data_IF_253651179577
#
_entry.id   IF_253651179577
#
_cell.length_a   1.000
_cell.length_b   1.000
_cell.length_c   1.000
_cell.angle_alpha   90.00
_cell.angle_beta   90.00
_cell.angle_gamma   90.00
#
_symmetry.space_group_name_H-M   'P 1'
#
loop_
_entity.id
_entity.type
_entity.pdbx_description
1 polymer ?
#
# COMPACT_ATOMS: atom_id res chain seq x y z
N UNK A 1 -24.04 -3.94 8.72
CA UNK A 1 -23.82 -3.61 7.11
C UNK A 1 -22.43 -3.78 6.73
N UNK A 2 -22.19 -4.11 5.68
CA UNK A 2 -20.65 -4.50 5.30
C UNK A 2 -20.58 -3.52 3.95
N UNK A 3 -19.16 -2.87 4.40
CA UNK A 3 -18.66 -1.74 3.47
C UNK A 3 -17.76 -1.94 2.69
N UNK A 4 -17.40 -2.12 1.38
CA UNK A 4 -16.00 -2.19 0.24
C UNK A 4 -15.98 -0.80 0.47
N UNK A 5 -15.15 -0.44 0.93
CA UNK A 5 -14.29 1.26 0.82
C UNK A 5 -13.85 1.61 0.00
N UNK A 6 -13.71 0.65 -1.01
CA UNK A 6 -13.60 1.67 -2.78
C UNK A 6 -14.90 1.47 -3.50
N UNK A 7 -16.27 1.30 -2.61
CA UNK A 7 -17.26 1.21 -3.30
C UNK A 7 -18.37 2.37 -2.54
N UNK A 8 -17.43 2.68 -1.35
CA UNK A 8 -18.04 3.35 0.01
C UNK A 8 -18.78 5.05 -0.79
N UNK A 9 -20.24 5.46 -0.81
CA UNK A 9 -20.77 6.36 -0.69
C UNK A 9 -21.36 7.02 -0.20
N UNK A 10 -21.74 8.13 0.06
CA UNK A 10 -22.12 8.71 1.17
C UNK A 10 -23.41 8.67 1.33
N UNK A 11 -24.35 8.43 0.13
CA UNK A 11 -25.65 7.77 0.37
C UNK A 11 -26.00 6.15 0.13
N UNK A 12 -25.13 5.28 0.32
CA UNK A 12 -24.96 4.08 0.95
C UNK A 12 -25.31 3.51 2.32
N UNK A 13 -24.89 4.75 3.23
CA UNK A 13 -25.15 4.59 4.71
C UNK A 13 -27.26 4.34 4.74
N UNK A 14 -27.10 2.97 5.52
CA UNK A 14 -28.50 2.81 5.92
C UNK A 14 -29.09 3.60 7.15
N UNK A 15 -29.44 4.85 7.05
CA UNK A 15 -30.33 5.66 7.67
C UNK A 15 -31.40 4.94 8.21
N UNK A 16 -32.54 5.33 9.05
CA UNK A 16 -31.61 5.82 10.58
C UNK A 16 -31.47 4.25 10.89
N UNK A 17 -29.99 4.52 11.77
CA UNK A 17 -29.25 3.73 12.02
C UNK A 17 -29.67 3.29 13.55
N UNK A 18 -30.19 2.05 13.74
CA UNK A 18 -30.64 2.06 15.49
C UNK A 18 -29.04 1.00 16.12
N UNK A 19 -29.79 1.40 17.74
CA UNK A 19 -28.44 0.71 18.53
C UNK A 19 -27.41 -0.32 18.33
N UNK A 20 -28.38 -1.45 17.67
CA UNK A 20 -27.85 -2.59 17.33
C UNK A 20 -27.48 -2.51 16.00
N UNK A 21 -27.43 -1.76 15.18
CA UNK A 21 -26.72 -1.92 13.81
C UNK A 21 -25.15 -1.75 14.05
N UNK A 22 -24.83 -2.95 13.70
CA UNK A 22 -23.35 -2.67 13.11
C UNK A 22 -22.87 -1.98 11.81
N UNK A 23 -21.90 -1.63 11.74
CA UNK A 23 -21.34 -1.20 10.95
C UNK A 23 -19.75 -1.83 10.29
N UNK A 24 -19.07 -2.31 9.48
CA UNK A 24 -18.05 -2.59 9.10
C UNK A 24 -17.65 -2.50 7.88
N UNK A 25 -16.22 -1.71 7.89
CA UNK A 25 -15.45 -1.06 7.14
C UNK A 25 -14.08 -1.91 6.30
N UNK A 26 -14.39 -2.89 4.97
CA UNK A 26 -13.24 -3.11 4.79
C UNK A 26 -12.72 -2.42 3.34
N UNK A 27 -11.22 -1.93 4.23
CA UNK A 27 -10.94 -1.21 3.34
C UNK A 27 -9.21 -1.22 2.95
N UNK A 28 -8.83 -1.91 1.88
CA UNK A 28 -7.18 -2.09 1.64
C UNK A 28 -6.82 -1.04 0.38
N UNK A 29 -7.25 0.14 0.17
CA UNK A 29 -6.53 0.35 -1.20
C UNK A 29 -6.34 2.44 -0.14
N UNK A 30 -5.61 2.67 -1.15
CA UNK A 30 -4.55 3.79 -0.94
C UNK A 30 -5.90 5.44 -0.55
N UNK A 31 -5.84 6.19 0.09
CA UNK A 31 -6.37 7.48 -0.01
C UNK A 31 -7.24 8.26 -1.69
N UNK A 32 -6.21 8.02 -2.23
CA UNK A 32 -6.50 7.80 -3.55
C UNK A 32 -7.75 7.24 -4.34
N UNK A 33 -8.19 6.56 -3.61
CA UNK A 33 -10.05 5.75 -3.70
C UNK A 33 -10.79 6.20 -3.21
N UNK A 34 -10.71 6.66 -1.59
CA UNK A 34 -11.78 6.92 -0.83
C UNK A 34 -11.13 7.62 0.28
N UNK A 35 -10.63 9.33 0.02
CA UNK A 35 -9.86 10.22 0.79
C UNK A 35 -10.86 10.62 2.33
N UNK A 36 -12.33 10.37 2.40
CA UNK A 36 -13.08 11.03 3.22
C UNK A 36 -12.93 9.66 3.92
N UNK A 37 -12.52 8.36 4.27
CA UNK A 37 -12.57 7.52 4.52
C UNK A 37 -11.53 7.63 5.82
N UNK A 38 -10.18 8.45 5.51
CA UNK A 38 -8.69 8.43 6.15
C UNK A 38 -8.84 9.27 6.91
N UNK A 39 -9.92 10.26 7.45
CA UNK A 39 -10.25 11.58 8.32
C UNK A 39 -11.06 11.21 9.62
N UNK A 40 -10.75 11.58 10.99
CA UNK A 40 -11.56 11.07 11.97
C UNK A 40 -13.58 10.79 12.12
N UNK A 41 -14.01 11.82 11.72
CA UNK A 41 -14.81 11.99 11.63
C UNK A 41 -16.11 10.52 10.78
N UNK A 42 -15.00 10.30 9.72
CA UNK A 42 -15.79 9.49 8.92
C UNK A 42 -15.31 7.45 9.57
N UNK A 43 -13.97 7.54 9.78
CA UNK A 43 -13.75 6.21 10.15
C UNK A 43 -13.99 5.44 11.35
N UNK A 44 -14.61 6.68 11.91
CA UNK A 44 -14.93 6.37 13.79
C UNK A 44 -16.39 6.24 13.45
N UNK A 45 -17.39 5.92 12.61
CA UNK A 45 -18.60 5.90 12.16
C UNK A 45 -18.56 4.20 12.12
N UNK A 46 -17.42 3.50 12.00
CA UNK A 46 -17.35 2.59 11.88
C UNK A 46 -17.49 1.40 13.39
N UNK A 47 -17.59 -0.15 13.45
CA UNK A 47 -17.67 -0.98 14.94
C UNK A 47 -16.32 -1.53 14.27
N UNK A 48 -16.24 -2.05 12.90
CA UNK A 48 -15.45 -3.39 12.55
C UNK A 48 -14.50 -2.58 11.33
N UNK A 49 -13.21 -3.05 11.25
CA UNK A 49 -12.22 -2.36 10.55
C UNK A 49 -11.37 -3.98 9.89
N UNK A 50 -11.58 -4.02 8.29
CA UNK A 50 -10.39 -4.43 8.14
C UNK A 50 -9.29 -3.33 7.24
N UNK A 51 -8.00 -2.70 7.51
CA UNK A 51 -7.25 -1.95 6.28
C UNK A 51 -5.89 -2.77 6.24
N UNK A 52 -4.99 -1.94 6.10
CA UNK A 52 -3.84 -1.67 5.76
C UNK A 52 -3.08 -1.78 6.83
N UNK A 53 -3.95 -0.89 7.88
CA UNK A 53 -3.27 -0.44 9.50
C UNK A 53 -3.26 -1.90 10.25
N UNK A 54 -2.17 -1.74 11.04
CA UNK A 54 -1.57 -2.84 12.07
C UNK A 54 -2.69 -2.52 13.11
N UNK A 55 -2.86 -1.54 13.47
CA UNK A 55 -4.19 -1.01 14.40
C UNK A 55 -5.71 -1.89 14.29
N UNK A 56 -6.09 -2.01 12.66
CA UNK A 56 -7.66 -2.35 12.64
C UNK A 56 -7.82 -3.64 13.44
N UNK A 57 -9.02 -4.03 13.36
CA UNK A 57 -10.13 -4.95 13.96
C UNK A 57 -9.12 -6.29 13.78
N UNK A 58 -9.01 -6.43 12.08
CA UNK A 58 -8.57 -7.24 11.35
C UNK A 58 -7.11 -6.60 10.55
N UNK A 59 -6.13 -6.86 10.81
CA UNK A 59 -4.98 -6.21 10.07
C UNK A 59 -4.62 -6.88 9.26
N UNK A 60 -4.72 -6.24 7.71
CA UNK A 60 -3.80 -6.55 6.34
C UNK A 60 -3.02 -5.94 5.82
N UNK A 61 -1.93 -5.80 6.74
CA UNK A 61 -0.55 -5.14 6.71
C UNK A 61 -0.28 -5.70 5.69
N UNK A 62 0.08 -7.21 6.10
CA UNK A 62 0.74 -8.49 5.06
C UNK A 62 -0.08 -9.19 4.16
N UNK A 63 -0.91 -8.68 3.62
CA UNK A 63 -1.93 -9.43 2.51
C UNK A 63 -1.53 -9.55 1.38
N UNK A 64 -0.20 -8.42 0.87
CA UNK A 64 0.30 -9.14 -0.04
C UNK A 64 1.46 -9.61 -0.45
N UNK A 65 1.67 -10.37 0.86
CA UNK A 65 2.86 -11.51 1.19
C UNK A 65 2.09 -12.56 1.90
N UNK A 66 2.46 -13.74 0.43
CA UNK A 66 1.90 -15.08 0.59
C UNK A 66 2.11 -16.42 1.82
N UNK A 67 3.36 -15.48 2.13
CA UNK A 67 4.15 -16.79 2.92
C UNK A 67 5.68 -15.93 3.63
N UNK A 68 5.85 -16.40 4.71
CA UNK A 68 7.55 -16.53 4.73
C UNK A 68 8.68 -17.13 3.70
N UNK A 69 7.82 -18.36 3.69
CA UNK A 69 8.36 -19.42 2.58
C UNK A 69 9.04 -18.54 1.35
N UNK A 70 7.65 -18.04 0.83
CA UNK A 70 8.03 -17.42 -0.66
C UNK A 70 8.88 -16.16 -0.79
N UNK A 71 9.81 -15.59 0.89
CA UNK A 71 10.67 -14.93 1.06
C UNK A 71 11.85 -15.77 0.68
N UNK A 72 12.21 -16.91 1.41
CA UNK A 72 13.18 -17.54 1.76
C UNK A 72 13.78 -18.15 0.28
N UNK A 73 12.31 -18.51 -0.80
CA UNK A 73 12.47 -18.90 -1.87
C UNK A 73 13.62 -18.29 -2.63
N UNK A 74 14.36 -19.03 -3.75
CA UNK A 74 14.77 -18.71 -4.46
C UNK A 74 15.17 -18.93 -5.98
N UNK A 75 13.68 -19.65 -6.15
CA UNK A 75 13.01 -19.88 -7.51
C UNK A 75 12.59 -18.86 -8.35
N UNK A 76 12.91 -17.61 -8.26
CA UNK A 76 13.08 -16.59 -9.46
C UNK A 76 14.79 -15.61 -8.82
N UNK A 77 15.76 -16.38 -8.23
CA UNK A 77 16.61 -15.29 -8.16
C UNK A 77 17.90 -15.82 -9.53
N UNK A 78 18.21 -14.63 -9.62
CA UNK A 78 19.40 -14.72 -10.79
C UNK A 78 20.79 -14.65 -10.39
N UNK A 79 21.82 -15.22 -10.92
CA UNK A 79 22.81 -15.38 -10.05
C UNK A 79 23.57 -14.09 -10.13
N UNK A 80 24.44 -13.46 -9.67
CA UNK A 80 24.73 -11.96 -9.59
C UNK A 80 26.17 -12.02 -11.05
N UNK A 81 26.39 -12.83 -11.06
CA UNK A 81 27.37 -12.46 -12.52
C UNK A 81 26.35 -12.66 -13.37
N UNK A 82 25.18 -13.05 -13.66
CA UNK A 82 24.34 -13.20 -14.66
C UNK A 82 23.68 -12.03 -15.05
N UNK A 83 23.14 -10.86 -13.55
CA UNK A 83 22.92 -9.40 -13.19
C UNK A 83 24.31 -8.78 -14.18
N UNK A 84 24.96 -8.91 -13.61
CA UNK A 84 26.26 -8.13 -14.14
C UNK A 84 26.85 -8.42 -15.86
N UNK A 85 26.27 -9.36 -16.13
CA UNK A 85 26.65 -9.51 -17.65
C UNK A 85 25.63 -8.51 -18.27
N UNK A 86 24.32 -9.15 -17.61
CA UNK A 86 22.85 -8.42 -18.36
C UNK A 86 22.73 -6.62 -18.00
N UNK A 87 23.63 -6.08 -16.80
CA UNK A 87 24.31 -4.72 -16.85
C UNK A 87 24.99 -3.84 -18.15
N UNK A 88 25.24 -4.77 -18.87
CA UNK A 88 25.73 -4.15 -20.41
C UNK A 88 24.62 -3.99 -21.37
N UNK A 89 23.15 -4.37 -21.05
CA UNK A 89 22.27 -4.00 -22.04
C UNK A 89 20.97 -3.30 -21.15
N UNK A 90 21.00 -3.67 -19.93
CA UNK A 90 19.66 -2.89 -19.18
C UNK A 90 20.11 -1.91 -18.34
N UNK A 91 19.16 -1.36 -17.86
CA UNK A 91 18.99 -0.23 -16.64
C UNK A 91 19.94 -0.95 -15.38
N UNK A 92 20.44 -0.10 -14.34
CA UNK A 92 20.40 -1.21 -13.00
C UNK A 92 19.37 -0.93 -12.58
N UNK A 93 18.46 -0.24 -12.55
CA UNK A 93 16.86 -0.15 -12.15
C UNK A 93 15.60 -0.26 -12.97
N UNK A 94 14.81 -1.24 -12.60
CA UNK A 94 13.30 -1.14 -13.19
C UNK A 94 12.88 0.18 -12.42
N UNK A 95 11.66 0.37 -13.39
CA UNK A 95 10.36 0.92 -12.86
C UNK A 95 9.36 0.49 -13.34
N UNK A 96 8.18 -0.16 -13.12
CA UNK A 96 6.42 -0.80 -13.47
C UNK A 96 5.60 0.05 -12.85
N UNK A 97 5.20 0.97 -12.89
CA UNK A 97 4.10 1.33 -12.81
C UNK A 97 3.43 2.02 -13.53
N UNK A 98 1.72 1.86 -13.59
CA UNK A 98 0.68 2.31 -14.53
C UNK A 98 -0.22 3.59 -14.03
N UNK A 99 0.08 3.30 -12.84
CA UNK A 99 -0.71 4.82 -11.96
C UNK A 99 -0.29 5.76 -11.78
N UNK A 100 -0.33 6.65 -13.61
CA UNK A 100 1.04 7.67 -12.54
C UNK A 100 0.45 9.17 -12.31
N UNK A 101 1.18 9.87 -12.01
CA UNK A 101 0.62 11.13 -10.71
C UNK A 101 0.00 10.55 -9.83
N UNK A 102 0.52 9.57 -9.40
CA UNK A 102 -0.12 9.79 -8.06
C UNK A 102 0.04 10.79 -6.69
N UNK A 103 -0.96 10.55 -5.21
CA UNK A 103 -0.43 11.35 -4.68
C UNK A 103 0.85 11.20 -3.63
N UNK A 104 1.23 10.11 -3.81
CA UNK A 104 2.93 10.21 -3.09
C UNK A 104 4.10 10.98 -4.21
N UNK A 105 3.75 11.89 -5.31
CA UNK A 105 4.12 12.63 -6.05
C UNK A 105 5.64 11.77 -6.34
N UNK A 106 5.45 10.19 -6.47
CA UNK A 106 6.42 9.45 -6.78
C UNK A 106 7.15 9.55 -8.26
N UNK A 107 6.35 9.98 -9.08
CA UNK A 107 6.42 9.55 -10.60
C UNK A 107 7.65 11.23 -11.16
N UNK A 108 7.25 12.61 -10.27
CA UNK A 108 8.18 13.31 -10.07
C UNK A 108 9.00 12.91 -9.31
N UNK A 109 9.70 12.06 -8.29
CA UNK A 109 10.76 11.49 -7.85
C UNK A 109 12.03 10.60 -8.92
N UNK A 110 11.11 9.76 -9.69
CA UNK A 110 11.82 8.81 -10.44
C UNK A 110 12.66 9.75 -11.95
N UNK A 111 11.31 11.15 -12.06
CA UNK A 111 11.72 11.82 -13.55
C UNK A 111 12.96 12.40 -13.01
N UNK A 112 12.90 12.96 -12.06
CA UNK A 112 14.42 13.91 -11.39
C UNK A 112 15.47 12.87 -10.91
N UNK A 113 14.85 11.35 -10.54
CA UNK A 113 16.13 10.21 -10.59
C UNK A 113 17.05 10.32 -12.17
N UNK A 114 15.85 9.78 -12.84
CA UNK A 114 16.33 9.60 -14.23
C UNK A 114 17.33 10.55 -14.84
N UNK A 115 17.54 11.95 -14.50
CA UNK A 115 18.43 12.67 -14.86
C UNK A 115 19.63 12.38 -13.88
N UNK A 116 19.59 11.67 -13.51
CA UNK A 116 21.31 11.12 -12.35
C UNK A 116 21.68 9.78 -12.60
N UNK A 117 20.49 8.92 -13.36
CA UNK A 117 21.06 7.42 -13.19
C UNK A 117 19.62 6.80 -14.40
N UNK A 118 20.40 6.05 -15.24
CA UNK A 118 19.70 4.92 -16.08
C UNK A 118 18.11 4.26 -15.32
N UNK A 119 17.18 3.93 -15.72
CA UNK A 119 16.50 3.54 -15.17
C UNK A 119 15.63 2.86 -17.01
N UNK A 120 15.15 1.58 -16.58
CA UNK A 120 14.52 1.07 -17.50
C UNK A 120 12.65 1.03 -16.63
N UNK A 121 11.63 1.79 -17.84
CA UNK A 121 10.59 2.01 -17.35
C UNK A 121 9.90 0.99 -18.51
N UNK A 122 8.78 0.13 -17.51
CA UNK A 122 8.20 -0.83 -18.65
C UNK A 122 6.89 -0.47 -18.51
N UNK A 123 6.00 0.05 -17.43
CA UNK A 123 5.12 0.19 -17.08
C UNK A 123 4.57 1.87 -17.63
N UNK A 124 3.08 2.47 -18.17
CA UNK A 124 3.00 3.01 -18.98
C UNK A 124 3.05 4.57 -18.15
N UNK A 125 3.99 4.77 -17.03
CA UNK A 125 4.32 5.84 -16.55
C UNK A 125 5.77 5.83 -16.55
N UNK A 126 6.56 7.06 -17.38
CA UNK A 126 7.51 7.20 -17.93
C UNK A 126 8.07 5.99 -19.04
N UNK A 127 7.38 5.82 -19.44
CA UNK A 127 7.81 4.59 -20.52
C UNK A 127 8.69 4.80 -21.61
N UNK A 128 10.00 4.06 -21.27
CA UNK A 128 11.31 4.06 -21.86
C UNK A 128 11.59 2.76 -23.04
N UNK A 129 10.69 1.29 -22.28
CA UNK A 129 10.99 -0.13 -22.75
C UNK A 129 9.53 -0.82 -23.13
N UNK A 130 9.85 -1.48 -23.68
CA UNK A 130 8.76 -2.08 -23.85
C UNK A 130 8.74 -3.44 -23.23
N UNK A 131 7.61 -4.15 -22.57
CA UNK A 131 7.48 -5.71 -22.43
C UNK A 131 6.97 -6.34 -23.51
N UNK A 132 7.26 -7.85 -23.40
CA UNK A 132 6.80 -8.50 -24.36
C UNK A 132 5.38 -8.63 -25.10
N UNK A 133 4.63 -8.89 -25.89
CA UNK A 133 3.23 -8.49 -25.79
C UNK A 133 2.14 -8.84 -24.84
N UNK A 134 2.49 -10.79 -24.53
CA UNK A 134 1.90 -11.50 -23.90
C UNK A 134 1.97 -10.95 -22.33
N UNK A 135 2.67 -10.22 -22.27
CA UNK A 135 3.29 -9.51 -20.75
C UNK A 135 2.56 -8.36 -20.45
N UNK A 136 2.06 -7.52 -21.49
CA UNK A 136 1.91 -6.14 -21.39
C UNK A 136 0.32 -5.86 -20.49
N UNK A 137 -0.33 -6.88 -20.64
CA UNK A 137 -1.67 -6.99 -19.90
C UNK A 137 -1.26 -6.57 -18.25
N UNK A 138 -2.05 -5.84 -17.52
CA UNK A 138 -2.12 -6.24 -16.13
C UNK A 138 -2.69 -7.15 -15.39
N UNK A 139 -3.05 -8.26 -15.49
CA UNK A 139 -2.97 -9.80 -15.07
C UNK A 139 -2.29 -10.27 -15.24
N UNK A 140 -1.08 -10.09 -15.94
CA UNK A 140 0.34 -10.85 -16.08
C UNK A 140 1.18 -10.46 -15.00
N UNK A 141 0.91 -9.63 -14.45
CA UNK A 141 2.48 -8.72 -13.22
C UNK A 141 2.27 -9.95 -11.87
N UNK A 142 1.86 -10.88 -12.22
CA UNK A 142 2.22 -12.00 -11.18
C UNK A 142 2.41 -13.53 -12.25
N UNK A 143 2.82 -13.27 -13.28
CA UNK A 143 3.14 -14.25 -14.63
C UNK A 143 4.75 -14.62 -14.04
N UNK A 144 5.17 -15.64 -13.45
CA UNK A 144 6.33 -16.15 -13.45
C UNK A 144 7.35 -16.07 -14.59
N UNK A 145 7.06 -15.21 -16.39
CA UNK A 145 7.99 -14.46 -16.90
C UNK A 145 7.91 -13.49 -16.82
N UNK A 146 7.25 -12.49 -16.35
CA UNK A 146 6.95 -11.50 -16.05
C UNK A 146 7.74 -11.30 -14.48
N UNK A 147 8.19 -12.01 -13.78
CA UNK A 147 9.10 -12.42 -12.50
C UNK A 147 10.49 -12.50 -13.23
N UNK A 148 10.52 -13.36 -14.17
CA UNK A 148 11.68 -13.54 -15.09
C UNK A 148 12.81 -12.08 -15.20
N UNK A 149 11.85 -11.58 -16.24
CA UNK A 149 12.45 -10.30 -16.64
C UNK A 149 12.71 -9.03 -15.61
N UNK A 150 12.15 -9.36 -14.37
CA UNK A 150 12.17 -8.41 -13.07
C UNK A 150 13.57 -8.95 -12.69
N UNK A 151 13.70 -9.71 -12.56
CA UNK A 151 14.94 -11.11 -11.94
C UNK A 151 16.18 -10.34 -12.53
N UNK A 152 15.85 -9.78 -13.15
CA UNK A 152 17.35 -9.32 -14.29
C UNK A 152 17.91 -8.40 -13.46
N UNK A 153 17.06 -7.33 -13.23
CA UNK A 153 17.73 -6.07 -12.68
C UNK A 153 18.60 -6.36 -10.93
N UNK A 154 19.11 -5.21 -10.91
CA UNK A 154 20.04 -5.12 -9.65
C UNK A 154 19.11 -4.26 -8.56
N UNK A 155 18.32 -3.64 -9.19
CA UNK A 155 17.51 -2.88 -8.18
C UNK A 155 16.10 -2.88 -8.97
N UNK A 156 15.04 -2.59 -8.39
CA UNK A 156 13.32 -2.12 -8.40
C UNK A 156 12.91 -1.41 -7.28
N UNK A 157 12.35 -0.21 -7.90
CA UNK A 157 11.76 0.93 -7.84
C UNK A 157 10.13 0.90 -6.85
N UNK A 158 10.45 0.52 -5.98
CA UNK A 158 9.23 0.05 -4.95
C UNK A 158 8.37 1.14 -4.54
N UNK A 159 7.93 1.80 -5.47
CA UNK A 159 6.97 3.12 -5.12
C UNK A 159 6.00 3.27 -4.67
N UNK A 160 5.26 3.24 -3.86
CA UNK A 160 3.98 3.17 -3.22
C UNK A 160 3.12 4.67 -3.90
N UNK A 161 1.87 4.59 -3.89
CA UNK A 161 1.15 5.59 -4.62
C UNK A 161 0.55 6.17 -3.64
N UNK A 162 0.88 5.97 -2.20
CA UNK A 162 0.45 7.47 -1.14
C UNK A 162 1.39 6.88 -0.28
N UNK A 163 1.91 7.90 0.39
CA UNK A 163 2.82 7.96 2.34
C UNK A 163 1.98 7.57 3.23
N UNK A 164 1.85 6.38 3.86
CA UNK A 164 0.70 6.49 4.73
C UNK A 164 1.67 5.30 5.67
N UNK A 165 1.49 5.35 6.65
CA UNK A 165 1.57 4.21 7.87
C UNK A 165 1.03 2.85 7.20
N UNK A 166 2.17 1.75 7.82
CA UNK A 166 1.72 0.14 7.01
C UNK A 166 0.72 0.22 5.75
N UNK A 167 0.89 1.57 4.88
CA UNK A 167 0.24 1.11 3.62
C UNK A 167 1.92 0.63 2.63
N UNK A 168 1.64 -1.15 2.65
CA UNK A 168 2.76 -1.55 2.05
C UNK A 168 1.89 -3.18 1.13
N UNK A 169 2.37 -2.64 -0.29
CA UNK A 169 1.79 -3.25 -1.42
C UNK A 169 2.73 -4.29 -1.79
N UNK A 170 2.47 -5.07 -2.98
CA UNK A 170 3.03 -6.32 -3.59
C UNK A 170 4.06 -5.09 -4.02
N UNK A 171 4.38 -4.33 -4.27
CA UNK A 171 5.81 -3.00 -4.73
C UNK A 171 6.79 -3.40 -3.88
N UNK A 172 6.88 -3.54 -2.69
CA UNK A 172 7.68 -4.44 -1.52
C UNK A 172 7.93 -5.31 -2.03
N UNK A 173 7.24 -6.43 -2.04
CA UNK A 173 7.31 -7.82 -1.34
C UNK A 173 7.76 -8.72 -2.87
N UNK A 174 7.08 -7.81 -4.09
CA UNK A 174 7.64 -8.29 -5.37
C UNK A 174 9.08 -8.44 -5.53
N UNK A 175 10.00 -7.84 -5.35
CA UNK A 175 11.50 -7.67 -5.42
C UNK A 175 11.85 -8.64 -4.54
N UNK A 176 11.71 -8.67 -3.05
CA UNK A 176 12.20 -8.91 -1.96
C UNK A 176 12.07 -10.80 -2.40
N UNK A 177 11.11 -11.25 -3.08
CA UNK A 177 10.59 -12.58 -3.68
C UNK A 177 12.02 -12.78 -4.84
N UNK A 178 11.55 -12.16 -5.29
CA UNK A 178 12.69 -12.13 -6.58
C UNK A 178 14.68 -12.01 -6.18
N UNK A 179 14.69 -12.02 -5.13
CA UNK A 179 15.83 -11.88 -5.12
C UNK A 179 16.73 -10.54 -5.75
N UNK A 180 16.00 -9.11 -5.48
CA UNK A 180 16.32 -7.72 -5.55
C UNK A 180 15.98 -7.07 -5.23
N UNK A 181 17.29 -5.63 -4.88
CA UNK A 181 17.29 -5.06 -4.23
C UNK A 181 16.13 -4.49 -4.10
N UNK A 182 14.97 -3.57 -3.25
CA UNK A 182 14.00 -2.73 -3.84
C UNK A 182 14.50 -1.90 -2.87
N UNK A 183 14.28 -0.60 -4.08
CA UNK A 183 14.51 1.09 -3.53
C UNK A 183 13.03 1.27 -3.56
N UNK A 184 12.98 1.57 -2.23
CA UNK A 184 11.15 1.69 -1.32
C UNK A 184 11.46 3.30 -1.12
N UNK A 185 9.82 3.69 -1.44
CA UNK A 185 9.72 4.74 -1.04
C UNK A 185 7.62 4.53 -1.18
N UNK A 186 7.52 4.90 0.31
CA UNK A 186 6.10 4.52 0.96
C UNK A 186 5.98 4.59 2.33
N UNK A 187 5.60 3.65 2.71
CA UNK A 187 4.97 3.79 4.39
C UNK A 187 6.43 4.00 5.07
N UNK A 188 5.89 5.43 6.38
CA UNK A 188 7.04 5.76 6.84
C UNK A 188 7.62 4.34 8.19
N UNK A 189 6.70 3.48 8.66
CA UNK A 189 6.85 2.13 9.92
C UNK A 189 7.47 1.22 8.90
N UNK A 190 8.02 1.03 7.43
CA UNK A 190 8.46 0.33 7.01
C UNK A 190 9.50 -0.92 7.46
N UNK A 191 10.03 -0.23 8.58
CA UNK A 191 11.52 -0.75 8.71
C UNK A 191 11.37 -1.69 9.98
N UNK A 192 10.10 -2.16 10.11
CA UNK A 192 8.89 -2.88 11.33
C UNK A 192 8.60 -4.14 10.57
N UNK A 193 8.78 -4.16 9.32
CA UNK A 193 8.27 -4.97 7.95
C UNK A 193 9.28 -5.79 7.24
N UNK A 194 10.64 -4.77 6.89
CA UNK A 194 11.64 -5.32 6.26
C UNK A 194 11.96 -7.00 6.94
N UNK A 195 12.45 -7.92 5.85
CA UNK A 195 12.83 -9.01 6.50
C UNK A 195 13.95 -9.06 7.42
N UNK A 196 15.11 -7.69 6.96
CA UNK A 196 16.03 -7.80 8.00
C UNK A 196 16.69 -6.09 7.58
N UNK A 197 17.73 -5.65 8.26
CA UNK A 197 18.15 -4.01 8.34
C UNK A 197 18.52 -3.70 7.56
N UNK A 198 19.06 -4.81 6.18
CA UNK A 198 19.64 -4.60 5.01
C UNK A 198 19.15 -5.49 4.15
N UNK A 199 17.91 -5.12 3.63
CA UNK A 199 17.06 -5.64 2.46
C UNK A 199 16.67 -4.38 1.80
N UNK A 200 16.48 -3.30 2.21
CA UNK A 200 16.35 -2.18 0.84
C UNK A 200 16.63 -1.47 1.63
N UNK A 201 17.17 -0.46 0.28
CA UNK A 201 17.31 1.34 0.08
C UNK A 201 16.27 1.77 0.35
N UNK A 202 16.08 2.68 1.69
CA UNK A 202 15.04 3.54 1.66
C UNK A 202 15.04 4.71 1.18
N UNK A 203 14.39 5.44 0.68
CA UNK A 203 14.73 7.11 -0.17
C UNK A 203 14.43 7.84 0.72
N UNK A 204 13.87 7.75 1.98
CA UNK A 204 13.75 8.47 2.70
C UNK A 204 14.96 8.79 3.87
N UNK A 205 16.05 8.12 3.18
CA UNK A 205 17.36 8.34 3.88
C UNK A 205 18.67 9.62 2.85
N UNK A 206 17.84 9.52 1.84
CA UNK A 206 18.52 10.21 0.62
C UNK A 206 17.51 12.13 0.85
N UNK A 207 18.81 13.17 0.68
CA UNK A 207 17.74 14.34 1.02
C UNK A 207 17.37 14.88 -0.61
N UNK A 208 18.40 14.23 -1.89
CA UNK A 208 17.64 14.45 -2.83
C UNK A 208 17.91 13.25 -3.95
N UNK A 209 17.38 13.04 -4.94
CA UNK A 209 17.19 11.78 -6.49
C UNK A 209 18.94 11.61 -6.90
N UNK A 210 20.04 12.64 -6.67
CA UNK A 210 21.10 12.60 -7.14
C UNK A 210 22.52 11.87 -6.09
N UNK A 211 22.18 12.15 -4.58
CA UNK A 211 22.21 11.55 -3.76
C UNK A 211 22.28 9.85 -4.05
N UNK A 212 20.75 9.75 -3.56
CA UNK A 212 20.28 8.18 -4.28
C UNK A 212 21.03 7.34 -5.35
N UNK A 213 21.28 8.26 -6.65
CA UNK A 213 21.66 7.73 -7.71
C UNK A 213 23.46 7.61 -7.30
N UNK A 214 23.78 8.33 -6.58
CA UNK A 214 25.31 7.99 -6.27
C UNK A 214 25.80 7.03 -5.39
N UNK A 215 24.96 6.64 -4.94
CA UNK A 215 24.40 5.20 -3.75
C UNK A 215 24.55 4.33 -4.58
N UNK A 216 23.25 4.35 -5.52
CA UNK A 216 23.01 3.41 -6.24
C UNK A 216 24.13 2.55 -7.65
N UNK A 217 24.62 3.76 -7.74
CA UNK A 217 25.71 3.93 -8.62
C UNK A 217 27.19 2.81 -8.46
N UNK A 218 27.40 2.87 -6.47
CA UNK A 218 27.80 2.81 -6.00
C UNK A 218 28.52 1.32 -6.05
N UNK A 219 26.78 0.99 -5.13
CA UNK A 219 26.08 -0.74 -5.06
C UNK A 219 26.17 -1.49 -6.28
N UNK A 220 25.92 -0.61 -7.65
CA UNK A 220 25.95 -1.62 -8.90
C UNK A 220 27.26 -1.98 -9.58
N UNK A 221 28.55 -0.78 -9.00
CA UNK A 221 29.55 -1.32 -9.21
C UNK A 221 30.57 -2.12 -7.73
N UNK A 222 29.73 -2.45 -6.74
CA UNK A 222 30.36 -3.04 -5.99
C UNK A 222 29.68 -4.36 -5.30
N UNK A 223 29.90 -5.23 -6.16
CA UNK A 223 29.28 -6.61 -6.01
C UNK A 223 28.70 -7.21 -4.18
N UNK A 224 30.02 -6.89 -3.37
CA UNK A 224 30.17 -7.43 -2.05
C UNK A 224 29.02 -6.19 -1.66
N UNK A 225 29.33 -5.04 -1.75
CA UNK A 225 28.19 -4.43 -1.07
C UNK A 225 26.73 -4.60 -1.36
N UNK A 226 26.35 -4.77 -2.99
CA UNK A 226 25.15 -5.38 -3.30
C UNK A 226 24.53 -6.78 -2.56
N UNK A 227 25.48 -7.79 -2.80
CA UNK A 227 25.21 -9.06 -1.81
C UNK A 227 24.99 -8.90 -0.69
N UNK A 228 25.58 -7.82 0.38
CA UNK A 228 24.90 -7.84 1.86
C UNK A 228 23.83 -7.48 1.77
N UNK A 229 23.18 -6.56 0.56
CA UNK A 229 21.17 -6.90 1.01
C UNK A 229 20.58 -8.14 0.37
N UNK A 230 21.16 -9.05 0.12
CA UNK A 230 20.57 -10.57 0.00
C UNK A 230 21.15 -11.63 0.71
N UNK A 231 21.91 -11.15 1.77
CA UNK A 231 22.58 -12.15 2.74
C UNK A 231 21.17 -12.98 2.89
N UNK A 232 20.06 -12.02 4.03
CA UNK A 232 19.11 -13.07 4.41
C UNK A 232 18.29 -13.40 3.94
N UNK A 233 18.45 -13.36 2.14
CA UNK A 233 17.39 -14.52 1.67
C UNK A 233 18.64 -15.90 1.26
N UNK A 234 19.66 -15.23 1.11
CA UNK A 234 20.68 -16.33 0.87
C UNK A 234 20.88 -17.83 1.93
N UNK A 235 20.79 -16.57 3.28
CA UNK A 235 21.21 -17.51 4.36
C UNK A 235 19.53 -18.39 4.91
N UNK A 236 18.54 -17.82 4.03
CA UNK A 236 16.99 -18.40 4.35
C UNK A 236 16.92 -17.73 5.60
N UNK A 237 17.26 -16.54 6.13
CA UNK A 237 17.56 -16.19 7.60
C UNK A 237 15.95 -14.82 7.64
N UNK A 238 15.42 -14.63 8.09
CA UNK A 238 14.33 -13.58 8.27
C UNK A 238 14.76 -13.28 9.73
N UNK A 239 15.47 -11.98 9.74
CA UNK A 239 15.52 -11.69 11.38
C UNK A 239 14.71 -10.54 12.14
N UNK A 240 13.33 -9.92 11.51
CA UNK A 240 12.43 -9.32 12.31
C UNK A 240 11.82 -10.22 12.62
N UNK A 241 11.53 -9.56 14.16
CA UNK A 241 10.57 -10.62 15.11
C UNK A 241 9.04 -10.09 14.61
N UNK A 242 8.43 -8.89 14.50
CA UNK A 242 7.50 -8.51 14.35
C UNK A 242 6.86 -9.63 12.69
N UNK A 243 7.40 -9.57 11.86
CA UNK A 243 7.12 -9.66 10.68
C UNK A 243 6.83 -11.83 10.94
N UNK A 244 7.93 -12.13 11.59
CA UNK A 244 7.47 -13.30 12.10
C UNK A 244 6.04 -13.72 12.36
N UNK A 245 6.29 -13.20 13.85
CA UNK A 245 5.20 -13.20 14.75
C UNK A 245 3.88 -12.84 13.83
N UNK A 246 3.79 -11.86 13.57
CA UNK A 246 2.26 -11.26 12.66
C UNK A 246 1.95 -12.62 11.48
N UNK A 247 3.37 -13.00 10.62
CA UNK A 247 2.86 -13.81 9.76
C UNK A 247 2.38 -15.61 10.09
N UNK A 248 2.88 -16.10 11.39
CA UNK A 248 2.30 -17.30 12.53
C UNK A 248 1.21 -16.77 12.79
N UNK A 249 1.19 -15.63 13.50
CA UNK A 249 -0.70 -15.48 14.00
C UNK A 249 -1.37 -15.23 12.84
N UNK A 250 -1.51 -14.82 11.66
CA UNK A 250 -2.43 -14.98 10.89
C UNK A 250 -3.13 -15.83 10.31
N UNK A 251 -4.51 -15.98 10.38
CA UNK A 251 -5.24 -16.65 10.46
C UNK A 251 -6.07 -16.38 8.68
N UNK A 252 -5.75 -15.91 7.83
CA UNK A 252 -5.89 -15.92 6.89
C UNK A 252 -5.12 -15.86 5.75
N UNK A 253 -5.16 -16.65 4.18
CA UNK A 253 -4.27 -16.80 3.59
C UNK A 253 -4.69 -15.48 2.36
N UNK A 254 -3.43 -15.81 1.13
CA UNK A 254 -3.39 -14.63 0.00
C UNK A 254 -2.71 -15.47 -0.51
N UNK A 255 -3.57 -16.49 -2.25
CA UNK A 255 -3.07 -17.18 -2.85
C UNK A 255 -3.35 -18.78 -2.50
N UNK A 256 -3.32 -18.75 -1.27
CA UNK A 256 -4.11 -20.43 -0.71
C UNK A 256 -4.90 -20.91 -0.28
N UNK A 257 -5.61 -21.87 -1.33
CA UNK A 257 -7.04 -22.50 -1.58
C UNK A 257 -7.48 -23.34 -0.09
N UNK A 258 -6.16 -23.70 0.69
CA UNK A 258 -6.50 -24.56 1.93
C UNK A 258 -6.42 -23.27 2.72
N UNK A 259 -6.57 -21.92 2.80
CA UNK A 259 -6.86 -21.30 4.19
C UNK A 259 -8.17 -20.38 3.48
N UNK A 260 -9.01 -20.07 4.55
CA UNK A 260 -9.88 -18.79 4.40
C UNK A 260 -9.21 -17.23 3.82
N UNK A 261 -9.71 -16.88 3.02
CA UNK A 261 -9.39 -15.54 2.35
C UNK A 261 -9.84 -14.36 3.98
N UNK A 262 -8.93 -13.69 3.25
CA UNK A 262 -9.01 -12.19 4.46
C UNK A 262 -10.60 -11.87 4.42
N UNK A 263 -11.49 -11.71 3.30
CA UNK A 263 -12.72 -10.75 3.19
C UNK A 263 -13.83 -12.44 3.96
N UNK A 264 -13.63 -13.23 4.14
CA UNK A 264 -14.27 -14.68 4.45
C UNK A 264 -13.46 -14.61 6.30
N UNK A 265 -12.65 -14.11 6.70
CA UNK A 265 -12.12 -13.84 8.14
C UNK A 265 -12.53 -12.79 8.25
N UNK A 266 -12.70 -11.40 7.73
CA UNK A 266 -13.71 -10.25 8.33
C UNK A 266 -14.74 -10.51 8.65
N UNK A 267 -15.73 -11.05 7.59
CA UNK A 267 -16.87 -11.76 7.61
C UNK A 267 -17.31 -11.88 9.22
N UNK A 268 -16.63 -13.95 9.46
CA UNK A 268 -16.54 -14.13 10.64
C UNK A 268 -16.21 -13.59 11.52
N UNK A 269 -15.31 -12.73 11.38
CA UNK A 269 -14.93 -11.79 12.71
C UNK A 269 -16.42 -11.03 13.17
N UNK A 270 -16.57 -10.35 12.07
CA UNK A 270 -17.65 -9.36 11.94
C UNK A 270 -19.26 -10.44 12.88
N UNK A 271 -19.10 -11.95 12.19
CA UNK A 271 -20.41 -12.15 12.55
C UNK A 271 -20.26 -12.76 13.92
N UNK A 272 -19.17 -13.38 14.44
CA UNK A 272 -19.14 -13.84 15.64
C UNK A 272 -19.04 -12.75 16.81
N UNK A 273 -18.80 -11.70 16.49
CA UNK A 273 -18.86 -10.57 17.87
C UNK A 273 -20.59 -10.11 18.08
N UNK A 274 -21.53 -9.90 16.69
CA UNK A 274 -22.85 -9.92 16.45
C UNK A 274 -23.80 -11.12 17.30
N UNK A 275 -22.72 -12.37 17.15
CA UNK A 275 -23.85 -13.34 17.93
C UNK A 275 -23.02 -13.36 19.71
N UNK A 276 -21.99 -13.18 19.85
CA UNK A 276 -21.61 -12.52 21.36
C UNK A 276 -22.09 -12.11 21.85
N UNK A 277 -22.53 -10.76 21.17
CA UNK A 277 -23.84 -9.50 21.58
C UNK A 277 -24.89 -10.15 22.01
N UNK A 278 -25.70 -10.85 21.14
CA UNK A 278 -27.00 -11.52 20.72
C UNK A 278 -26.86 -12.41 22.09
N UNK A 279 -25.96 -13.28 22.53
CA UNK A 279 -25.81 -14.03 23.85
C UNK A 279 -25.69 -13.69 24.68
N UNK A 280 -24.83 -12.42 25.13
CA UNK A 280 -24.68 -11.27 26.34
C UNK A 280 -25.87 -10.96 26.63
N UNK A 281 -26.83 -10.60 25.57
CA UNK A 281 -28.54 -10.05 25.63
C UNK A 281 -28.91 -11.22 26.75
N UNK A 282 -29.33 -12.05 25.94
CA UNK A 282 -29.95 -13.31 26.61
C UNK A 282 -29.55 -13.91 27.89
N UNK A 283 -28.16 -13.35 28.28
CA UNK A 283 -27.55 -13.52 29.44
C UNK A 283 -27.98 -12.57 30.49
N UNK A 284 -28.61 -11.80 29.90
CA UNK A 284 -28.88 -10.54 30.65
C UNK A 284 -27.34 -9.59 30.96
N UNK A 285 -26.31 -9.66 30.36
CA UNK A 285 -25.41 -8.68 30.23
C UNK A 285 -25.49 -7.69 29.49
N UNK A 286 -24.61 -6.75 29.45
CA UNK A 286 -24.62 -5.43 28.48
C UNK A 286 -23.69 -6.16 27.11
N UNK A 287 -24.14 -5.08 26.01
CA UNK A 287 -23.18 -5.62 24.89
C UNK A 287 -22.08 -5.18 24.73
N UNK A 288 -21.05 -6.00 24.26
CA UNK A 288 -19.47 -5.36 24.12
C UNK A 288 -20.19 -4.65 22.88
N UNK A 289 -19.08 -3.32 22.79
CA UNK A 289 -19.60 -2.23 21.51
C UNK A 289 -17.96 -2.19 21.47
N UNK A 290 -17.59 -2.17 20.03
CA UNK A 290 -16.46 -2.05 19.06
C UNK A 290 -16.20 -0.73 18.18
N UNK A 291 -15.37 -0.22 18.03
CA UNK A 291 -15.46 1.71 17.18
C UNK A 291 -14.39 1.46 16.90
N UNK A 292 -13.67 1.75 15.50
CA UNK A 292 -13.02 2.41 14.56
C UNK A 292 -12.26 3.53 15.44
N UNK A 293 -10.85 3.48 15.37
CA UNK A 293 -10.26 4.70 16.06
C UNK A 293 -9.52 5.19 14.76
N UNK A 294 -8.62 5.98 14.76
CA UNK A 294 -8.26 7.30 13.87
C UNK A 294 -7.04 6.26 13.34
N UNK A 295 -6.25 5.68 14.27
CA UNK A 295 -4.85 4.77 13.59
C UNK A 295 -5.41 3.33 12.93
N UNK A 296 -6.93 3.07 12.81
CA UNK A 296 -6.89 2.38 11.42
C UNK A 296 -7.47 2.55 10.54
N UNK A 297 -7.30 3.72 9.90
CA UNK A 297 -6.97 3.76 9.15
C UNK A 297 -6.41 6.10 8.76
N UNK A 298 -4.85 5.57 8.32
CA UNK A 298 -4.86 7.40 8.65
C UNK A 298 -3.28 7.68 7.53
N UNK A 299 -3.99 8.36 6.61
CA UNK A 299 -2.59 8.71 5.87
C UNK A 299 -2.65 10.54 6.17
N UNK A 300 -1.48 10.91 6.22
CA UNK A 300 -0.90 12.36 6.08
C UNK A 300 -1.41 12.89 4.68
N UNK A 301 -1.31 14.19 5.21
CA UNK A 301 -1.30 15.06 4.00
C UNK A 301 -0.03 14.94 2.86
N UNK A 302 -1.17 14.64 1.38
CA UNK A 302 0.08 14.57 0.36
C UNK A 302 1.26 15.52 0.43
N UNK A 303 2.56 14.93 -0.38
CA UNK A 303 3.56 16.29 -0.45
C UNK A 303 4.05 16.46 -1.38
N UNK A 304 4.26 17.19 -2.75
CA UNK A 304 4.77 17.32 -3.58
C UNK A 304 6.71 17.80 -3.59
N UNK A 305 7.27 16.70 -4.53
CA UNK A 305 8.73 16.85 -4.75
C UNK A 305 8.70 18.37 -5.44
N UNK A 306 9.67 19.08 -5.22
CA UNK A 306 10.11 20.76 -6.19
C UNK A 306 11.46 20.28 -6.59
N UNK A 307 11.54 19.50 -7.27
CA UNK A 307 13.06 19.93 -8.21
C UNK A 307 13.11 21.33 -9.17
N UNK A 308 14.13 21.94 -9.53
CA UNK A 308 14.44 22.79 -10.02
C UNK A 308 14.58 22.67 -11.78
N UNK A 309 14.77 21.62 -11.73
CA UNK A 309 14.55 21.09 -13.08
C UNK A 309 13.45 20.97 -13.81
N UNK A 310 12.39 20.77 -13.24
CA UNK A 310 11.09 20.89 -13.79
C UNK A 310 11.07 21.36 -14.18
N UNK A 311 10.19 21.62 -15.51
CA UNK A 311 9.29 22.68 -16.49
C UNK A 311 8.35 23.11 -15.55
N UNK A 312 8.01 24.33 -15.69
CA UNK A 312 6.80 24.47 -14.81
C UNK A 312 5.46 24.49 -15.54
N UNK A 313 5.06 23.24 -15.87
CA UNK A 313 3.91 22.71 -16.60
C UNK A 313 3.83 21.19 -15.50
N UNK A 314 3.84 21.62 -14.65
CA UNK A 314 2.91 20.07 -13.11
C UNK A 314 1.64 19.58 -13.81
N UNK A 315 1.45 18.51 -14.09
CA UNK A 315 0.37 18.18 -14.12
C UNK A 315 -0.76 18.36 -13.88
N UNK A 316 -2.08 18.96 -14.06
CA UNK A 316 -2.82 19.45 -13.31
C UNK A 316 -3.72 18.33 -12.47
N UNK A 317 -3.02 17.36 -12.63
CA UNK A 317 -3.48 16.10 -11.72
C UNK A 317 -2.90 15.54 -10.39
N UNK A 318 -1.11 16.64 -10.77
CA UNK A 318 -0.35 16.40 -9.29
C UNK A 318 -1.12 17.57 -8.49
N UNK A 319 -1.31 19.14 -8.82
CA UNK A 319 -1.97 20.17 -8.28
C UNK A 319 -3.51 19.73 -7.75
N UNK A 320 -3.50 18.70 -8.31
CA UNK A 320 -4.79 18.11 -7.48
C UNK A 320 -4.97 17.85 -6.27
N UNK A 321 -4.60 16.63 -5.66
CA UNK A 321 -4.16 16.38 -4.63
C UNK A 321 -4.51 16.47 -3.29
N UNK A 322 -3.53 17.60 -3.19
CA UNK A 322 -3.62 18.79 -1.81
C UNK A 322 -4.70 19.30 -1.88
N UNK A 323 -5.57 19.98 -3.17
CA UNK A 323 -6.97 20.69 -2.87
C UNK A 323 -7.78 19.34 -2.69
N UNK A 324 -7.92 18.02 -3.46
CA UNK A 324 -8.74 16.64 -3.41
C UNK A 324 -8.43 16.51 -1.57
N UNK A 325 -7.32 16.31 -0.85
CA UNK A 325 -7.29 15.94 0.84
C UNK A 325 -8.18 17.36 1.53
N UNK A 326 -8.01 18.10 1.23
CA UNK A 326 -8.34 19.83 2.06
C UNK A 326 -10.15 19.28 1.76
N UNK A 327 -10.83 19.32 0.52
CA UNK A 327 -12.09 18.48 0.61
C UNK A 327 -12.42 18.12 1.06
N UNK A 328 -11.41 16.44 0.99
CA UNK A 328 -12.25 15.38 1.32
C UNK A 328 -12.30 15.52 3.26
N UNK A 329 -11.45 16.68 3.88
CA UNK A 329 -11.78 16.81 5.63
C UNK A 329 -13.51 17.29 5.24
N UNK A 330 -13.83 18.48 4.63
CA UNK A 330 -14.95 19.01 5.24
C UNK A 330 -16.25 17.84 4.23
N UNK A 331 -15.69 17.26 3.18
CA UNK A 331 -17.07 15.78 3.04
C UNK A 331 -17.10 15.09 4.80
N UNK A 332 -15.79 14.53 4.73
CA UNK A 332 -15.85 13.73 6.02
C UNK A 332 -16.74 14.17 7.13
N UNK A 333 -16.56 15.91 7.39
CA UNK A 333 -16.91 16.55 8.50
C UNK A 333 -19.01 16.72 8.06
N UNK A 334 -19.23 16.90 7.23
CA UNK A 334 -20.45 16.45 6.24
C UNK A 334 -21.22 15.43 6.68
N UNK A 335 -20.40 14.72 6.37
CA UNK A 335 -21.07 12.85 6.09
C UNK A 335 -21.55 12.59 7.55
N UNK A 336 -20.49 12.70 8.83
CA UNK A 336 -20.91 13.11 10.19
C UNK A 336 -21.71 14.07 10.36
N UNK A 337 -22.11 14.58 10.29
CA UNK A 337 -23.10 15.50 11.11
C UNK A 337 -24.66 14.77 10.18
N UNK A 338 -24.57 14.56 8.89
CA UNK A 338 -25.58 13.76 8.91
C UNK A 338 -26.14 12.61 9.33
N UNK A 339 -25.03 11.81 9.36
CA UNK A 339 -25.34 10.59 10.52
C UNK A 339 -25.80 10.67 11.83
N UNK A 340 -25.25 11.79 12.11
CA UNK A 340 -25.25 11.90 13.65
C UNK A 340 -26.85 12.70 13.74
N UNK A 341 -27.44 13.08 12.56
CA UNK A 341 -28.76 13.75 12.42
C UNK A 341 -30.32 12.23 12.87
N UNK A 342 -29.20 11.19 12.15
CA UNK A 342 -30.18 9.73 11.61
C UNK A 342 -31.21 9.87 10.87
N UNK A 343 -31.31 10.35 10.05
CA UNK A 343 -32.19 10.40 9.49
C UNK A 343 -31.71 10.37 8.19
N UNK A 344 -32.31 9.92 6.74
CA UNK A 344 -31.39 9.58 5.06
C UNK A 344 -31.47 11.27 4.76
N UNK A 345 -30.69 11.45 3.97
CA UNK A 345 -30.33 12.29 3.54
C UNK A 345 -30.00 12.62 1.80
N UNK A 346 -30.34 13.26 1.39
CA UNK A 346 -29.74 13.43 -0.30
C UNK A 346 -28.44 13.93 -0.78
N UNK A 347 -27.63 13.95 -1.41
CA UNK A 347 -26.49 14.09 -2.20
C UNK A 347 -26.42 15.49 -2.23
N UNK A 348 -27.27 16.57 -2.56
CA UNK A 348 -27.49 17.73 -2.76
C UNK A 348 -27.74 18.04 -1.00
N UNK A 349 -28.00 17.43 -0.46
CA UNK A 349 -28.02 18.03 1.42
C UNK A 349 -26.68 17.67 1.59
N UNK A 350 -25.76 16.64 0.98
CA UNK A 350 -24.47 16.70 1.69
C UNK A 350 -23.62 17.75 0.84
N UNK A 351 -24.00 17.60 -0.34
CA UNK A 351 -23.09 19.07 -0.89
C UNK A 351 -23.26 20.39 -0.52
N UNK A 352 -24.23 20.82 0.21
CA UNK A 352 -25.28 22.22 0.81
C UNK A 352 -24.16 22.02 1.63
N UNK A 353 -23.93 21.12 2.78
CA UNK A 353 -23.37 20.89 3.88
C UNK A 353 -21.77 21.05 3.88
N UNK A 354 -21.33 20.21 2.94
CA UNK A 354 -19.69 20.36 2.59
C UNK A 354 -19.56 21.31 1.73
N UNK A 355 -20.31 22.58 1.25
CA UNK A 355 -20.11 23.70 0.46
C UNK A 355 -20.34 25.27 1.83
N UNK A 356 -20.49 24.85 3.12
CA UNK A 356 -21.36 25.46 4.15
C UNK A 356 -19.96 26.54 4.87
N UNK A 357 -19.56 26.94 3.82
CA UNK A 357 -18.39 27.80 4.26
C UNK A 357 -17.04 27.55 5.77
#
# INVERSE_FOLDING_TARGET
WFYLGTDFNVDSLPLPRKDYHDWALFHEESPKNNYKLFHEPTITLFNHTATFSRHSHLPLTTQYLESIEVLKSLKYMIPLQIKNSLRKRLAPLVYVQSDCNPPSDRDSYVRELMCHIEIDSYGECLHNRDLPQQLRNPTAMDDGNFYKILAQYKFILAFENAICEDYITEKLWRPLKLGVVPVYFGSPSIVDWLPSNRSAILVSSFSHPRELARYIKMLDTNDQEYESYLQWKMKGDISNPRLLTTMKERKWGVQDITQDNYIDTFECMVCNRVWENIRRKEKGWLPQRWKAQVNHLRCPKPEAFWFLSSNPGGTSLQEMWIPSYEQSKKEAWALRQLVERNRNFTTEEFWMLVFKE
#
